data_IF_799779187372
#
_entry.id   IF_799779187372
#
_cell.length_a   1.000
_cell.length_b   1.000
_cell.length_c   1.000
_cell.angle_alpha   90.00
_cell.angle_beta   90.00
_cell.angle_gamma   90.00
#
_symmetry.space_group_name_H-M   'P 1'
#
loop_
_entity.id
_entity.type
_entity.pdbx_description
1 polymer ?
#
# COMPACT_ATOMS: atom_id res chain seq x y z
N UNK A 1 -68.39 -34.63 55.92
CA UNK A 1 -68.00 -35.90 54.86
C UNK A 1 -67.16 -35.47 53.20
N UNK A 2 -66.15 -35.59 52.86
CA UNK A 2 -66.32 -35.86 51.30
C UNK A 2 -65.95 -35.10 50.17
N UNK A 3 -64.12 -33.92 49.84
CA UNK A 3 -63.96 -34.18 48.68
C UNK A 3 -64.75 -33.05 47.80
N UNK A 4 -64.03 -31.58 47.69
CA UNK A 4 -62.93 -31.66 46.35
C UNK A 4 -63.33 -32.41 45.43
N UNK A 5 -63.78 -31.83 44.33
CA UNK A 5 -62.48 -31.11 42.95
C UNK A 5 -63.35 -30.96 41.70
N UNK A 6 -63.27 -29.76 40.97
CA UNK A 6 -63.48 -29.44 40.10
C UNK A 6 -63.26 -28.46 39.65
N UNK A 7 -61.95 -28.02 38.47
CA UNK A 7 -62.07 -27.12 37.62
C UNK A 7 -61.97 -25.27 38.11
N UNK A 8 -60.78 -24.79 37.60
CA UNK A 8 -60.69 -23.30 37.51
C UNK A 8 -61.19 -23.05 35.96
N UNK A 9 -61.88 -22.72 35.78
CA UNK A 9 -61.84 -22.06 34.33
C UNK A 9 -61.86 -20.61 34.45
N UNK A 10 -60.66 -20.00 33.76
CA UNK A 10 -59.90 -18.86 33.40
C UNK A 10 -60.79 -18.02 32.45
N UNK A 11 -61.72 -16.93 33.12
CA UNK A 11 -61.99 -16.46 31.51
C UNK A 11 -61.32 -15.03 31.37
N UNK A 12 -60.74 -14.96 30.19
CA UNK A 12 -59.84 -14.52 29.57
C UNK A 12 -60.50 -12.97 28.98
N UNK A 13 -60.51 -12.39 29.53
CA UNK A 13 -60.87 -10.86 29.14
C UNK A 13 -60.28 -10.21 28.39
N UNK A 14 -60.29 -10.92 26.94
CA UNK A 14 -58.98 -9.45 26.14
C UNK A 14 -59.95 -7.91 26.13
N UNK A 15 -58.47 -7.41 26.79
CA UNK A 15 -58.45 -6.09 26.74
C UNK A 15 -57.86 -5.40 25.51
N UNK A 16 -58.07 -5.87 24.58
CA UNK A 16 -57.84 -4.96 23.11
C UNK A 16 -57.45 -3.62 23.82
N UNK A 17 -56.29 -3.36 24.21
CA UNK A 17 -55.61 -1.90 24.15
C UNK A 17 -55.55 -1.75 22.57
N UNK A 18 -56.55 -0.73 22.63
CA UNK A 18 -56.04 0.24 21.23
C UNK A 18 -55.14 1.03 21.50
N UNK A 19 -54.17 0.40 20.56
CA UNK A 19 -53.15 2.16 20.31
C UNK A 19 -53.47 2.48 19.66
N UNK A 20 -54.26 3.81 19.76
CA UNK A 20 -54.41 4.82 18.80
C UNK A 20 -53.30 5.47 18.30
N UNK A 21 -52.43 5.17 17.47
CA UNK A 21 -51.86 6.17 16.61
C UNK A 21 -52.65 7.11 16.35
N UNK A 22 -52.58 7.94 17.04
CA UNK A 22 -53.86 9.74 16.31
C UNK A 22 -51.80 9.89 15.61
N UNK A 23 -51.94 10.20 14.88
CA UNK A 23 -51.05 11.01 13.66
C UNK A 23 -51.59 12.30 13.52
N UNK A 24 -50.92 13.03 14.88
CA UNK A 24 -51.31 14.46 14.39
C UNK A 24 -50.14 14.91 13.47
N UNK A 25 -51.32 15.45 12.65
CA UNK A 25 -50.84 16.32 11.36
C UNK A 25 -49.83 17.34 12.14
N UNK A 26 -49.02 17.77 11.18
CA UNK A 26 -48.34 19.13 11.46
C UNK A 26 -49.00 19.92 11.28
N UNK A 27 -48.95 21.27 12.44
CA UNK A 27 -49.19 22.25 12.46
C UNK A 27 -48.64 23.10 11.74
N UNK A 28 -49.25 24.28 10.77
CA UNK A 28 -49.06 24.92 9.56
C UNK A 28 -47.71 25.20 8.91
N UNK A 29 -47.18 24.53 8.14
CA UNK A 29 -45.92 24.56 7.03
C UNK A 29 -46.45 25.65 6.17
N UNK A 30 -45.40 27.06 6.47
CA UNK A 30 -45.18 27.55 5.08
C UNK A 30 -43.46 28.62 5.14
N UNK A 31 -42.89 27.82 5.61
CA UNK A 31 -41.58 28.40 4.32
C UNK A 31 -40.80 27.40 3.73
N UNK A 32 -40.17 27.73 2.97
CA UNK A 32 -39.12 27.15 2.40
C UNK A 32 -37.90 26.39 3.20
N UNK A 33 -37.36 27.20 4.40
CA UNK A 33 -36.15 27.29 4.98
C UNK A 33 -35.95 26.53 6.46
N UNK A 34 -37.70 26.47 7.05
CA UNK A 34 -37.15 26.10 8.29
C UNK A 34 -38.25 24.92 8.79
N UNK A 35 -37.96 23.74 9.43
CA UNK A 35 -38.94 22.64 9.44
C UNK A 35 -38.94 22.47 10.85
N UNK A 36 -40.27 21.90 12.14
CA UNK A 36 -40.32 22.08 12.89
C UNK A 36 -41.01 20.19 13.06
N UNK A 37 -40.64 19.31 14.16
CA UNK A 37 -41.50 18.30 14.68
C UNK A 37 -41.42 18.11 15.96
N UNK A 38 -42.33 17.54 16.77
CA UNK A 38 -42.61 17.15 17.92
C UNK A 38 -42.51 15.42 18.17
N UNK A 39 -42.45 15.12 19.13
CA UNK A 39 -43.15 13.48 19.61
C UNK A 39 -44.61 14.06 20.19
N UNK A 40 -44.94 15.17 20.49
CA UNK A 40 -46.13 15.58 21.05
C UNK A 40 -46.31 15.08 22.55
N UNK A 41 -45.22 15.14 23.15
CA UNK A 41 -45.09 14.48 24.61
C UNK A 41 -45.36 15.56 25.29
N UNK A 42 -46.03 16.31 26.48
CA UNK A 42 -45.82 17.13 27.25
C UNK A 42 -45.15 16.47 28.80
N UNK A 43 -44.48 17.55 28.76
CA UNK A 43 -43.56 16.89 29.91
C UNK A 43 -43.70 17.82 31.49
N UNK A 44 -43.13 17.39 32.66
CA UNK A 44 -43.16 18.45 33.43
C UNK A 44 -41.89 18.67 34.13
N UNK A 45 -42.03 19.62 35.14
CA UNK A 45 -40.57 20.34 35.27
C UNK A 45 -39.60 21.01 34.41
N UNK A 46 -40.40 22.35 33.84
CA UNK A 46 -40.01 23.11 32.98
C UNK A 46 -38.45 23.91 33.00
N UNK A 47 -37.83 23.19 31.73
CA UNK A 47 -36.38 23.94 31.97
C UNK A 47 -36.18 25.80 32.09
N UNK A 48 -35.09 25.29 32.31
CA UNK A 48 -34.97 27.78 32.38
C UNK A 48 -35.39 28.13 31.35
N UNK A 49 -36.22 29.04 31.35
CA UNK A 49 -36.60 29.81 30.23
C UNK A 49 -35.67 30.84 30.13
N UNK A 50 -35.38 31.04 28.28
CA UNK A 50 -34.30 31.79 28.02
C UNK A 50 -35.26 32.94 27.25
N UNK A 51 -36.00 33.16 26.96
CA UNK A 51 -37.21 33.76 25.87
C UNK A 51 -38.20 33.88 26.16
N UNK A 52 -38.71 35.51 26.56
CA UNK A 52 -39.37 35.74 26.73
C UNK A 52 -40.76 35.78 25.71
N UNK A 53 -41.88 35.53 25.89
CA UNK A 53 -42.93 35.63 24.66
C UNK A 53 -43.74 36.88 25.31
N UNK A 54 -42.83 38.28 24.85
CA UNK A 54 -43.07 39.29 25.19
C UNK A 54 -43.58 40.40 23.38
N UNK A 55 -43.37 39.91 22.31
CA UNK A 55 -42.99 40.39 21.24
C UNK A 55 -42.13 41.26 20.75
N UNK A 56 -40.59 40.74 21.49
CA UNK A 56 -39.42 41.35 20.68
C UNK A 56 -38.67 39.83 20.54
N UNK A 57 -38.04 40.20 19.83
CA UNK A 57 -36.97 39.15 18.40
C UNK A 57 -35.80 39.01 19.33
N UNK A 58 -35.88 38.00 19.34
CA UNK A 58 -34.91 37.54 20.75
C UNK A 58 -33.70 36.43 19.75
N UNK A 59 -32.30 36.77 19.58
CA UNK A 59 -31.15 35.61 18.91
C UNK A 59 -31.26 34.28 19.16
N UNK A 60 -31.13 33.51 18.30
CA UNK A 60 -31.52 32.11 19.00
C UNK A 60 -30.05 31.30 18.75
N UNK A 61 -29.23 31.86 17.48
CA UNK A 61 -28.14 31.18 17.33
C UNK A 61 -27.68 32.71 16.10
N UNK A 62 -26.51 31.96 15.19
CA UNK A 62 -26.02 32.87 13.95
C UNK A 62 -27.70 32.90 12.97
N UNK A 63 -27.92 33.85 12.21
CA UNK A 63 -28.78 33.54 11.35
C UNK A 63 -29.96 33.52 11.97
N UNK A 64 -30.58 32.84 13.21
CA UNK A 64 -31.95 32.45 13.54
C UNK A 64 -32.58 33.75 14.97
N UNK A 65 -33.58 33.93 14.99
CA UNK A 65 -34.02 34.23 16.12
C UNK A 65 -35.85 33.84 15.78
N UNK A 66 -36.19 34.08 17.16
CA UNK A 66 -37.36 33.71 17.41
C UNK A 66 -37.64 34.90 18.42
N UNK A 67 -39.36 35.29 17.72
CA UNK A 67 -40.20 35.64 18.56
C UNK A 67 -41.87 35.03 19.02
N UNK A 68 -41.99 35.33 19.98
CA UNK A 68 -43.48 35.04 20.71
C UNK A 68 -44.39 36.31 21.51
N UNK A 69 -45.69 36.11 21.14
CA UNK A 69 -46.05 37.16 21.89
C UNK A 69 -46.95 36.88 23.20
N UNK A 70 -47.10 37.79 24.24
CA UNK A 70 -47.73 37.46 25.52
C UNK A 70 -49.16 36.24 25.46
N UNK A 71 -49.21 35.22 26.33
CA UNK A 71 -49.86 34.37 26.54
C UNK A 71 -50.69 33.78 24.86
N UNK A 72 -49.67 34.17 23.63
CA UNK A 72 -49.82 33.44 22.70
C UNK A 72 -49.14 31.86 22.74
N UNK A 73 -49.82 30.55 22.35
CA UNK A 73 -49.06 29.42 21.84
C UNK A 73 -48.14 29.35 20.60
N UNK A 74 -48.46 30.57 20.17
CA UNK A 74 -47.75 30.69 18.68
C UNK A 74 -45.89 31.47 18.18
N UNK A 75 -45.01 30.70 18.46
CA UNK A 75 -43.79 31.47 18.15
C UNK A 75 -43.31 31.27 16.71
N UNK A 76 -42.63 32.53 16.70
CA UNK A 76 -42.51 32.76 14.51
C UNK A 76 -41.02 32.88 14.87
N UNK A 77 -40.13 31.71 14.60
CA UNK A 77 -39.01 31.31 13.85
C UNK A 77 -38.28 32.13 13.01
N UNK A 78 -37.61 33.09 12.77
CA UNK A 78 -36.78 33.51 11.28
C UNK A 78 -35.53 33.23 10.88
N UNK A 79 -35.12 32.54 10.28
CA UNK A 79 -33.80 32.31 9.25
C UNK A 79 -33.40 33.11 8.37
N UNK A 80 -32.19 33.47 8.61
CA UNK A 80 -31.70 34.55 7.48
C UNK A 80 -30.87 33.71 6.02
N UNK A 81 -30.54 32.75 6.90
CA UNK A 81 -30.04 31.92 5.68
C UNK A 81 -28.14 31.80 5.68
N UNK A 82 -27.77 32.95 6.74
CA UNK A 82 -26.19 33.10 6.69
C UNK A 82 -25.79 31.59 7.47
N UNK A 83 -26.15 30.51 7.86
CA UNK A 83 -26.26 29.28 9.11
C UNK A 83 -27.41 28.84 8.42
N UNK A 84 -27.18 27.10 8.31
CA UNK A 84 -27.73 25.88 8.78
C UNK A 84 -27.65 25.06 9.98
N UNK A 85 -28.73 24.48 10.34
CA UNK A 85 -28.72 23.44 11.47
C UNK A 85 -28.96 22.13 11.22
N UNK A 86 -28.80 21.15 11.28
CA UNK A 86 -29.15 20.09 11.61
C UNK A 86 -30.13 19.70 12.19
N UNK A 87 -30.40 20.39 13.51
CA UNK A 87 -31.23 20.00 14.65
C UNK A 87 -31.21 21.79 15.46
N UNK A 88 -32.17 22.11 15.88
CA UNK A 88 -32.25 22.80 17.24
C UNK A 88 -33.09 22.93 17.90
N UNK A 89 -33.14 22.06 18.84
CA UNK A 89 -34.07 21.83 19.99
C UNK A 89 -34.68 23.24 21.00
N UNK A 90 -35.94 22.99 20.94
CA UNK A 90 -36.57 24.33 21.31
C UNK A 90 -37.56 23.49 22.81
N UNK A 91 -37.81 24.38 23.78
CA UNK A 91 -38.72 23.70 24.81
C UNK A 91 -39.97 24.78 25.15
N UNK A 92 -41.01 24.70 24.67
CA UNK A 92 -41.96 25.61 24.80
C UNK A 92 -42.72 25.13 25.55
N UNK A 93 -42.90 26.32 26.83
CA UNK A 93 -43.04 26.25 28.47
C UNK A 93 -44.86 26.84 28.47
N UNK A 94 -45.61 26.03 29.01
CA UNK A 94 -47.15 26.45 28.86
C UNK A 94 -46.92 26.45 30.60
N UNK A 95 -48.68 26.46 31.03
CA UNK A 95 -48.83 26.60 32.40
C UNK A 95 -48.96 25.19 33.18
N UNK A 96 -48.82 25.39 34.05
CA UNK A 96 -48.45 23.89 35.20
C UNK A 96 -47.24 23.38 35.56
N UNK A 97 -46.32 24.12 35.06
CA UNK A 97 -44.82 23.69 34.86
C UNK A 97 -44.77 22.82 33.80
N UNK A 98 -45.39 22.83 32.95
CA UNK A 98 -45.46 21.57 31.82
C UNK A 98 -44.61 22.55 30.41
N UNK A 99 -44.18 21.27 29.94
CA UNK A 99 -43.61 22.03 28.58
C UNK A 99 -43.72 20.94 27.26
N UNK A 100 -43.56 20.76 26.12
CA UNK A 100 -43.47 20.35 25.07
C UNK A 100 -41.95 20.43 24.06
N UNK A 101 -41.37 19.61 23.59
CA UNK A 101 -40.27 19.84 23.02
C UNK A 101 -40.20 19.97 21.12
N UNK A 102 -39.47 20.56 20.47
CA UNK A 102 -39.80 20.68 19.28
C UNK A 102 -38.00 20.57 18.56
N UNK A 103 -38.07 19.48 18.03
CA UNK A 103 -37.14 19.79 17.03
C UNK A 103 -36.93 20.35 15.84
N UNK A 104 -36.20 21.78 15.55
CA UNK A 104 -36.33 22.38 14.25
C UNK A 104 -35.09 21.86 13.28
N UNK A 105 -35.27 21.74 12.27
CA UNK A 105 -33.94 21.83 10.74
C UNK A 105 -34.62 23.33 10.41
N UNK A 106 -33.03 23.79 9.93
CA UNK A 106 -33.02 25.15 9.46
C UNK A 106 -32.26 24.74 7.94
N UNK A 107 -32.65 24.77 7.17
CA UNK A 107 -31.86 24.48 5.52
C UNK A 107 -31.85 25.52 4.98
N UNK A 108 -32.56 27.19 5.32
CA UNK A 108 -31.74 27.67 4.31
C UNK A 108 -32.84 29.16 5.31
N UNK A 109 -32.79 30.19 4.28
CA UNK A 109 -33.64 31.58 4.51
C UNK A 109 -34.69 31.42 4.74
N UNK A 110 -35.65 31.54 5.46
CA UNK A 110 -37.10 31.13 5.75
C UNK A 110 -37.37 32.08 7.14
N UNK A 111 -38.99 31.55 7.42
CA UNK A 111 -40.02 31.67 8.50
C UNK A 111 -40.87 30.39 8.96
N UNK A 112 -40.81 30.04 10.49
CA UNK A 112 -41.76 29.14 10.64
C UNK A 112 -42.45 29.43 11.89
N UNK A 113 -43.78 29.11 11.72
CA UNK A 113 -44.94 29.38 12.18
C UNK A 113 -44.64 28.14 13.56
N UNK A 114 -44.39 27.96 14.95
CA UNK A 114 -44.35 27.26 15.98
C UNK A 114 -46.23 27.35 16.52
N UNK A 115 -47.06 26.79 16.16
CA UNK A 115 -48.17 26.66 17.22
C UNK A 115 -48.18 25.82 18.06
N UNK A 116 -48.13 25.77 19.69
CA UNK A 116 -47.94 25.03 20.99
C UNK A 116 -49.51 24.46 20.96
N UNK A 117 -50.33 25.40 20.58
CA UNK A 117 -51.92 25.16 21.09
C UNK A 117 -52.39 23.67 20.88
N UNK A 118 -52.20 22.74 20.62
CA UNK A 118 -52.24 21.41 20.64
C UNK A 118 -52.40 20.91 21.97
N UNK A 119 -51.01 20.90 22.13
CA UNK A 119 -50.32 20.29 23.71
C UNK A 119 -50.34 21.43 25.09
N UNK A 120 -50.35 22.59 24.67
CA UNK A 120 -50.11 23.33 25.84
C UNK A 120 -51.06 24.55 26.04
N UNK A 121 -51.88 24.89 26.92
CA UNK A 121 -52.40 26.30 27.35
C UNK A 121 -51.89 27.06 27.64
N UNK A 122 -51.52 28.15 27.37
CA UNK A 122 -51.00 29.75 28.20
C UNK A 122 -49.16 29.51 27.89
N UNK A 123 -48.75 30.63 26.68
CA UNK A 123 -47.37 29.50 26.74
C UNK A 123 -47.10 30.92 28.01
N UNK A 124 -45.66 30.43 28.15
CA UNK A 124 -45.16 31.48 29.43
C UNK A 124 -43.87 31.26 29.50
N UNK A 125 -43.13 31.23 27.70
CA UNK A 125 -41.68 31.67 27.36
C UNK A 125 -41.26 30.21 26.78
N UNK A 126 -39.53 30.31 26.10
CA UNK A 126 -39.22 29.20 25.46
C UNK A 126 -37.83 29.34 26.34
N UNK A 127 -37.64 27.50 25.85
CA UNK A 127 -36.26 27.14 26.49
C UNK A 127 -35.62 26.95 25.08
N UNK A 128 -34.14 26.93 25.33
CA UNK A 128 -33.35 26.88 24.13
C UNK A 128 -32.42 25.65 24.59
N UNK A 129 -33.00 24.41 23.91
CA UNK A 129 -31.74 23.09 24.19
C UNK A 129 -30.46 22.95 23.42
N UNK A 130 -29.86 21.86 23.02
CA UNK A 130 -28.78 21.83 22.02
C UNK A 130 -29.21 22.22 20.46
N UNK A 131 -27.95 22.29 20.20
CA UNK A 131 -28.22 23.75 18.32
C UNK A 131 -27.05 22.48 17.99
N UNK A 132 -27.53 21.63 16.79
CA UNK A 132 -26.20 21.42 15.98
C UNK A 132 -26.17 22.09 14.61
N UNK A 133 -25.21 22.98 14.09
CA UNK A 133 -25.03 23.47 13.47
C UNK A 133 -24.93 22.36 12.32
N UNK A 134 -25.24 22.81 10.56
CA UNK A 134 -24.40 21.72 9.79
C UNK A 134 -23.11 21.90 9.31
N UNK A 135 -22.58 21.28 8.85
CA UNK A 135 -21.21 20.89 9.07
C UNK A 135 -20.98 20.72 7.44
N UNK A 136 -19.97 21.69 6.64
CA UNK A 136 -19.98 21.74 5.23
C UNK A 136 -18.78 20.28 5.13
N UNK A 137 -18.36 20.30 4.26
CA UNK A 137 -17.41 18.89 3.74
C UNK A 137 -16.99 19.28 2.15
N UNK A 138 -15.59 18.75 2.19
CA UNK A 138 -14.92 18.63 0.95
C UNK A 138 -14.64 17.58 0.47
N UNK A 139 -13.67 17.02 -0.13
CA UNK A 139 -12.85 15.87 -0.91
C UNK A 139 -11.42 16.65 -1.81
N UNK A 140 -10.38 15.86 -1.74
CA UNK A 140 -9.37 16.14 -2.07
C UNK A 140 -8.71 15.26 -2.45
N UNK A 141 -9.11 14.94 -4.09
CA UNK A 141 -8.13 13.44 -4.71
C UNK A 141 -7.37 13.57 -5.54
N UNK A 142 -6.21 12.98 -5.23
CA UNK A 142 -4.78 13.49 -6.25
C UNK A 142 -4.65 11.73 -6.99
N UNK A 143 -4.21 12.25 -8.24
CA UNK A 143 -4.23 10.63 -9.43
C UNK A 143 -2.59 11.17 -9.86
N UNK A 144 -2.38 9.96 -10.12
CA UNK A 144 -0.86 10.05 -11.16
C UNK A 144 -1.09 9.25 -11.96
N UNK A 145 -0.53 9.90 -13.35
CA UNK A 145 -0.64 9.39 -14.39
C UNK A 145 0.39 9.17 -15.44
N UNK A 146 0.32 8.93 -16.25
CA UNK A 146 1.44 8.99 -17.19
C UNK A 146 1.11 9.57 -18.69
N UNK A 147 2.44 10.28 -18.77
CA UNK A 147 2.24 11.67 -19.67
C UNK A 147 1.47 11.66 -20.77
N UNK A 148 0.48 12.31 -21.40
CA UNK A 148 0.03 12.03 -22.54
C UNK A 148 -0.97 11.00 -22.61
N UNK A 149 -1.21 10.31 -21.42
CA UNK A 149 -2.66 9.42 -21.56
C UNK A 149 -3.03 9.63 -20.30
N UNK A 150 -4.59 8.85 -19.95
CA UNK A 150 -4.95 9.06 -18.58
C UNK A 150 -4.77 8.05 -18.11
N UNK A 151 -3.44 6.58 -18.00
CA UNK A 151 -3.75 5.66 -17.80
C UNK A 151 -3.30 6.42 -16.20
N UNK A 152 -3.50 5.72 -15.15
CA UNK A 152 -3.23 6.08 -13.81
C UNK A 152 -1.64 4.20 -13.53
N UNK A 153 -0.87 5.09 -12.98
CA UNK A 153 0.13 4.27 -12.67
C UNK A 153 0.41 3.98 -11.64
N UNK A 154 -0.52 4.64 -10.63
CA UNK A 154 -1.04 4.88 -8.74
C UNK A 154 -2.13 4.69 -8.35
N UNK A 155 -2.53 3.94 -7.12
CA UNK A 155 -3.85 3.97 -7.20
C UNK A 155 -3.99 5.81 -6.18
N UNK A 156 -4.96 6.05 -6.88
CA UNK A 156 -5.15 7.45 -6.41
C UNK A 156 -5.16 7.60 -4.37
N UNK A 157 -5.07 8.78 -4.30
CA UNK A 157 -4.86 9.24 -2.75
C UNK A 157 -6.21 9.94 -2.82
N UNK A 158 -6.74 9.92 -1.43
CA UNK A 158 -7.63 10.83 -1.03
C UNK A 158 -7.22 10.94 0.51
N UNK A 159 -7.27 13.12 0.25
CA UNK A 159 -7.04 13.25 1.85
C UNK A 159 -7.83 13.31 2.45
N UNK A 160 -7.99 13.26 4.06
CA UNK A 160 -8.59 14.16 5.21
C UNK A 160 -9.77 14.74 4.89
N UNK A 161 -10.76 14.34 4.53
CA UNK A 161 -12.18 15.79 4.24
C UNK A 161 -12.63 16.56 5.42
N UNK A 162 -11.93 16.94 5.99
CA UNK A 162 -12.30 17.99 6.86
C UNK A 162 -13.71 18.73 7.04
N UNK A 163 -13.97 19.25 8.14
CA UNK A 163 -15.25 19.64 8.54
C UNK A 163 -15.50 21.40 9.19
N UNK A 164 -16.48 21.95 8.20
CA UNK A 164 -16.41 23.59 8.62
C UNK A 164 -17.62 23.56 8.96
N UNK A 165 -17.97 24.91 9.53
CA UNK A 165 -19.24 25.75 9.72
C UNK A 165 -19.45 26.80 8.40
N UNK A 166 -20.60 26.90 8.62
CA UNK A 166 -21.29 28.22 7.16
C UNK A 166 -20.50 29.99 7.41
N UNK A 167 -20.44 30.40 6.60
CA UNK A 167 -19.50 31.64 6.48
C UNK A 167 -18.15 31.45 7.60
N UNK A 168 -17.34 30.37 7.76
CA UNK A 168 -15.97 29.95 8.41
C UNK A 168 -15.25 30.07 7.09
N UNK A 169 -13.84 30.54 7.10
CA UNK A 169 -13.21 30.25 6.20
C UNK A 169 -12.37 28.65 6.13
N UNK A 170 -13.12 28.28 4.63
CA UNK A 170 -12.60 26.92 4.68
C UNK A 170 -11.23 26.19 4.84
N UNK A 171 -11.00 25.15 5.57
CA UNK A 171 -9.49 24.26 5.84
C UNK A 171 -8.81 24.87 4.07
N UNK A 172 -7.71 24.69 4.25
CA UNK A 172 -6.53 24.72 3.60
C UNK A 172 -6.35 23.05 2.94
N UNK A 173 -5.99 22.65 1.59
CA UNK A 173 -5.19 21.56 1.54
C UNK A 173 -3.78 21.66 0.74
N UNK A 174 -2.72 20.75 0.44
CA UNK A 174 -1.80 20.70 -0.18
C UNK A 174 -1.29 19.48 -0.41
N UNK A 175 -1.01 19.55 -1.56
CA UNK A 175 -0.43 17.94 -2.05
C UNK A 175 0.64 17.59 -2.50
N UNK A 176 1.52 16.60 -2.81
CA UNK A 176 2.84 16.51 -3.39
C UNK A 176 2.81 15.03 -3.56
N UNK A 177 3.92 15.00 -4.40
CA UNK A 177 3.72 13.33 -5.06
C UNK A 177 5.37 12.67 -5.18
N UNK A 178 5.38 11.60 -5.42
CA UNK A 178 6.81 11.21 -4.87
C UNK A 178 7.36 11.49 -6.28
N UNK A 179 8.96 11.46 -6.13
CA UNK A 179 9.92 11.67 -7.44
C UNK A 179 9.56 10.32 -8.31
N UNK A 180 9.70 9.84 -8.15
CA UNK A 180 9.77 8.60 -8.78
C UNK A 180 8.48 7.28 -8.32
N UNK A 181 7.84 6.36 -8.89
CA UNK A 181 6.83 5.50 -8.90
C UNK A 181 7.27 4.04 -9.61
N UNK A 182 7.65 2.94 -8.72
CA UNK A 182 7.38 1.56 -9.73
C UNK A 182 6.43 0.75 -9.54
N UNK A 183 5.93 0.67 -10.53
CA UNK A 183 4.48 -0.98 -10.76
C UNK A 183 4.76 -1.80 -10.70
N UNK A 184 3.85 -2.58 -10.29
CA UNK A 184 3.79 -4.25 -9.88
C UNK A 184 4.39 -5.08 -11.17
N UNK A 185 4.19 -4.25 -12.50
CA UNK A 185 4.90 -5.41 -13.55
C UNK A 185 6.46 -4.60 -13.66
N UNK A 186 7.05 -3.81 -12.64
CA UNK A 186 8.67 -3.52 -12.65
C UNK A 186 8.79 -2.41 -13.66
N UNK A 187 7.82 -1.65 -14.04
CA UNK A 187 8.11 -0.22 -14.85
C UNK A 187 8.48 0.98 -14.16
N UNK A 188 9.26 1.61 -14.26
CA UNK A 188 10.10 2.66 -13.15
C UNK A 188 9.38 3.81 -13.90
N UNK A 189 8.63 4.93 -13.37
CA UNK A 189 8.33 6.27 -14.16
C UNK A 189 8.85 7.45 -12.84
N UNK A 190 8.89 8.65 -13.50
CA UNK A 190 9.54 9.91 -12.83
C UNK A 190 8.81 10.86 -13.07
N UNK A 191 7.98 11.75 -12.11
CA UNK A 191 7.66 13.10 -11.83
C UNK A 191 8.17 13.75 -12.88
N UNK A 192 7.48 14.64 -13.55
CA UNK A 192 7.44 15.31 -14.96
C UNK A 192 7.34 16.83 -14.16
N UNK A 193 8.39 17.32 -13.42
CA UNK A 193 8.90 18.95 -12.29
C UNK A 193 8.43 20.07 -13.45
N UNK A 194 8.00 20.18 -15.01
CA UNK A 194 7.43 20.89 -15.54
C UNK A 194 6.20 20.59 -15.91
N UNK A 195 5.80 19.62 -15.12
CA UNK A 195 4.02 19.83 -15.54
C UNK A 195 3.38 19.53 -14.40
N UNK A 196 4.03 20.25 -13.54
CA UNK A 196 3.36 20.33 -11.85
C UNK A 196 1.52 21.09 -11.79
N UNK A 197 0.94 20.68 -10.81
CA UNK A 197 -0.56 21.05 -10.92
C UNK A 197 -0.40 22.50 -10.57
N UNK A 198 -1.40 23.60 -10.80
CA UNK A 198 -1.30 24.93 -10.54
C UNK A 198 -2.56 24.52 -9.47
N UNK A 199 -3.08 23.32 -8.86
CA UNK A 199 -4.42 23.74 -7.63
C UNK A 199 -3.04 22.59 -6.92
N UNK A 200 -1.88 22.46 -6.44
CA UNK A 200 -1.27 22.11 -5.25
C UNK A 200 -1.58 22.21 -3.89
N UNK A 201 -1.78 23.76 -4.11
CA UNK A 201 -2.45 23.91 -2.65
C UNK A 201 -3.76 25.43 -3.15
N UNK A 202 -4.69 25.03 -1.91
CA UNK A 202 -6.14 25.45 -1.90
C UNK A 202 -6.61 25.37 -0.85
N UNK A 203 -8.43 25.80 -1.09
CA UNK A 203 -9.15 25.24 0.16
C UNK A 203 -9.92 24.71 0.13
N UNK A 204 -10.57 23.84 0.34
CA UNK A 204 -11.88 22.72 0.39
C UNK A 204 -12.52 23.49 -0.09
N UNK A 205 -13.75 22.78 -1.33
CA UNK A 205 -14.83 23.16 -1.56
C UNK A 205 -16.20 22.83 -0.86
N UNK A 206 -16.68 23.20 -0.41
CA UNK A 206 -18.13 22.65 0.16
C UNK A 206 -18.93 21.72 -0.56
N UNK A 207 -19.24 20.64 -0.20
CA UNK A 207 -19.85 19.83 -1.52
C UNK A 207 -19.03 19.44 -2.46
N UNK A 208 -17.85 19.19 -2.78
CA UNK A 208 -17.17 19.62 -4.10
C UNK A 208 -15.94 18.40 -3.73
N UNK A 209 -15.29 17.29 -5.46
CA UNK A 209 -14.03 17.09 -4.85
C UNK A 209 -13.64 18.19 -6.06
N UNK A 210 -12.23 18.15 -5.75
CA UNK A 210 -11.02 18.74 -5.76
C UNK A 210 -10.26 17.79 -6.52
N UNK A 211 -9.77 17.59 -8.36
CA UNK A 211 -9.10 16.66 -8.70
C UNK A 211 -7.86 17.39 -9.22
N UNK A 212 -6.66 16.43 -8.12
CA UNK A 212 -4.94 17.21 -8.32
C UNK A 212 -4.28 16.23 -9.14
N UNK A 213 -3.77 16.52 -10.34
CA UNK A 213 -3.48 15.27 -11.42
C UNK A 213 -1.57 15.85 -11.79
N UNK A 214 -0.83 14.86 -11.04
CA UNK A 214 0.87 14.98 -11.13
C UNK A 214 0.59 13.76 -12.68
N UNK A 215 1.91 14.25 -13.64
CA UNK A 215 1.85 13.81 -15.15
C UNK A 215 3.69 12.85 -14.39
N UNK A 216 3.77 11.65 -15.27
CA UNK A 216 4.65 10.83 -15.07
C UNK A 216 5.32 10.40 -16.29
N UNK A 217 6.74 10.70 -16.77
CA UNK A 217 7.40 10.07 -17.57
C UNK A 217 7.99 9.07 -17.96
N UNK A 218 7.96 7.63 -18.23
CA UNK A 218 8.35 6.83 -17.73
C UNK A 218 9.64 6.52 -18.24
N UNK A 219 10.41 5.65 -17.16
CA UNK A 219 11.72 4.92 -17.15
C UNK A 219 12.15 3.90 -18.42
N UNK A 220 12.50 3.99 -19.40
CA UNK A 220 12.94 3.13 -20.10
C UNK A 220 14.02 2.18 -19.91
N UNK A 221 13.90 0.93 -19.70
CA UNK A 221 15.09 0.52 -19.36
C UNK A 221 16.25 0.47 -20.26
N UNK A 222 17.02 0.69 -19.54
CA UNK A 222 18.36 1.16 -20.67
C UNK A 222 18.88 -0.51 -21.78
N UNK A 223 18.80 -0.21 -23.02
CA UNK A 223 18.98 -1.42 -23.99
C UNK A 223 20.37 -2.00 -23.27
N UNK A 224 20.12 -3.26 -23.58
CA UNK A 224 21.47 -3.90 -23.10
C UNK A 224 21.96 -4.89 -24.28
N UNK A 225 23.13 -5.00 -24.80
CA UNK A 225 23.70 -6.07 -25.68
C UNK A 225 24.48 -7.01 -25.42
N UNK A 226 24.20 -8.09 -25.83
CA UNK A 226 24.67 -9.12 -25.17
C UNK A 226 25.89 -10.27 -26.46
N UNK A 227 26.99 -10.51 -26.52
CA UNK A 227 27.79 -10.94 -27.57
C UNK A 227 28.26 -12.29 -27.00
N UNK A 228 29.00 -13.24 -28.09
CA UNK A 228 29.48 -14.40 -27.24
C UNK A 228 30.37 -14.67 -28.80
N UNK A 229 31.51 -15.50 -28.08
CA UNK A 229 32.76 -15.60 -28.86
C UNK A 229 32.52 -17.32 -28.89
N UNK A 230 33.25 -18.47 -30.17
CA UNK A 230 33.36 -19.42 -30.12
C UNK A 230 34.50 -19.98 -31.05
N UNK A 231 35.58 -20.42 -30.29
CA UNK A 231 36.63 -20.71 -30.72
C UNK A 231 36.55 -22.19 -31.19
N UNK A 232 36.74 -22.73 -32.18
CA UNK A 232 36.73 -23.84 -33.49
C UNK A 232 38.11 -24.11 -33.32
N UNK A 233 38.68 -25.49 -33.68
CA UNK A 233 39.81 -26.13 -33.88
C UNK A 233 39.78 -26.69 -34.51
N UNK A 234 40.50 -26.72 -36.09
CA UNK A 234 40.31 -27.49 -37.14
C UNK A 234 41.66 -27.89 -37.76
N UNK A 235 41.60 -28.80 -38.72
CA UNK A 235 42.62 -29.33 -39.65
C UNK A 235 42.94 -28.46 -40.91
N UNK A 236 43.99 -28.94 -41.34
CA UNK A 236 44.33 -28.21 -42.80
C UNK A 236 43.15 -28.32 -43.76
N UNK A 237 42.51 -29.33 -43.50
CA UNK A 237 41.38 -29.38 -44.85
C UNK A 237 40.15 -28.95 -44.34
N UNK A 238 40.20 -28.47 -42.82
CA UNK A 238 38.84 -28.17 -41.86
C UNK A 238 38.34 -28.52 -41.34
N UNK A 239 38.68 -29.94 -40.74
CA UNK A 239 38.01 -31.38 -39.85
C UNK A 239 38.58 -30.52 -38.54
N UNK A 240 37.12 -30.76 -37.65
CA UNK A 240 37.45 -30.68 -36.01
C UNK A 240 38.24 -31.81 -35.05
N UNK A 241 39.22 -30.96 -34.64
CA UNK A 241 40.36 -31.74 -34.10
C UNK A 241 40.06 -31.42 -32.39
N UNK A 242 39.55 -30.38 -32.52
CA UNK A 242 39.02 -30.67 -30.75
C UNK A 242 37.83 -29.90 -30.16
N UNK A 243 37.19 -30.07 -29.04
CA UNK A 243 35.99 -29.41 -28.83
C UNK A 243 36.50 -27.71 -28.73
N UNK A 244 34.96 -27.41 -29.67
CA UNK A 244 35.26 -25.82 -29.25
C UNK A 244 35.27 -25.16 -28.05
N UNK A 245 36.23 -24.23 -27.87
CA UNK A 245 36.22 -23.86 -26.53
C UNK A 245 34.90 -22.48 -26.45
N UNK A 246 34.08 -22.47 -25.41
CA UNK A 246 32.51 -22.26 -25.81
C UNK A 246 32.92 -20.96 -24.91
N UNK A 247 32.22 -19.69 -25.82
CA UNK A 247 31.20 -18.60 -25.13
C UNK A 247 31.79 -17.46 -24.53
N UNK A 248 32.76 -17.21 -24.43
CA UNK A 248 32.93 -15.69 -23.69
C UNK A 248 31.96 -14.71 -24.38
N UNK A 249 31.05 -14.50 -22.85
CA UNK A 249 29.45 -13.92 -22.89
C UNK A 249 30.06 -12.56 -22.33
N UNK A 250 29.47 -11.46 -23.36
CA UNK A 250 29.57 -10.22 -22.16
C UNK A 250 28.23 -9.72 -22.87
N UNK A 251 27.94 -8.88 -21.81
CA UNK A 251 26.76 -8.08 -21.64
C UNK A 251 27.24 -6.19 -21.68
N UNK A 252 27.04 -5.53 -22.14
CA UNK A 252 27.16 -4.15 -22.62
C UNK A 252 26.06 -3.72 -22.62
N UNK A 253 25.81 -2.19 -22.26
CA UNK A 253 24.85 -1.37 -22.41
C UNK A 253 24.70 -0.63 -23.97
N UNK A 254 24.06 -0.18 -24.55
CA UNK A 254 23.72 0.03 -26.01
C UNK A 254 24.46 1.49 -26.15
N UNK A 255 24.41 2.44 -24.68
CA UNK A 255 25.05 3.67 -24.85
C UNK A 255 26.52 3.12 -24.85
N UNK A 256 27.07 2.49 -24.40
CA UNK A 256 28.37 1.89 -23.76
C UNK A 256 29.42 1.63 -25.09
N UNK A 257 30.66 1.53 -25.15
CA UNK A 257 31.42 1.04 -26.04
C UNK A 257 30.96 -0.45 -26.28
N UNK A 258 31.00 -1.26 -27.13
CA UNK A 258 31.18 -2.77 -27.58
C UNK A 258 32.62 -3.03 -26.82
N UNK A 259 32.38 -3.99 -25.77
CA UNK A 259 34.12 -4.97 -24.97
C UNK A 259 34.70 -5.35 -26.38
N UNK A 260 35.72 -5.40 -25.97
CA UNK A 260 37.48 -6.00 -26.92
C UNK A 260 37.03 -7.20 -26.76
N UNK A 261 37.79 -8.20 -27.35
CA UNK A 261 38.11 -9.67 -26.79
C UNK A 261 39.45 -9.96 -27.97
N UNK A 262 39.86 -10.60 -27.40
CA UNK A 262 40.97 -11.40 -27.58
C UNK A 262 40.90 -12.52 -27.72
N UNK A 263 41.49 -13.70 -28.77
CA UNK A 263 41.70 -14.93 -28.91
C UNK A 263 42.97 -15.40 -29.24
N UNK A 264 43.89 -14.43 -30.13
CA UNK A 264 44.89 -15.00 -29.95
C UNK A 264 45.90 -14.87 -29.26
N UNK A 265 47.05 -15.95 -29.35
CA UNK A 265 47.88 -15.87 -27.66
C UNK A 265 46.85 -15.63 -26.47
N UNK A 266 46.07 -16.14 -26.20
CA UNK A 266 45.51 -16.68 -25.29
C UNK A 266 44.98 -18.22 -25.30
N UNK A 267 45.11 -18.36 -23.34
CA UNK A 267 44.39 -19.44 -22.87
C UNK A 267 43.69 -20.50 -24.13
N UNK A 268 42.82 -19.68 -24.31
CA UNK A 268 41.61 -20.33 -25.30
C UNK A 268 42.43 -21.33 -26.57
N UNK A 269 43.35 -20.62 -27.09
CA UNK A 269 43.95 -20.82 -27.99
C UNK A 269 45.60 -21.85 -27.88
N UNK A 270 45.28 -22.83 -27.19
CA UNK A 270 46.50 -23.49 -27.35
C UNK A 270 47.65 -23.82 -28.56
N UNK A 271 48.80 -24.35 -28.17
CA UNK A 271 49.93 -24.08 -29.08
C UNK A 271 50.14 -25.63 -29.76
N UNK A 272 49.50 -26.16 -28.90
CA UNK A 272 49.71 -27.94 -29.58
C UNK A 272 48.51 -28.51 -28.82
N UNK A 273 47.48 -28.89 -29.66
CA UNK A 273 46.85 -30.12 -29.25
C UNK A 273 46.96 -31.64 -30.08
N UNK A 274 46.20 -32.93 -28.78
CA UNK A 274 46.21 -34.21 -29.26
C UNK A 274 44.93 -34.61 -29.51
N UNK A 275 44.94 -34.59 -30.93
CA UNK A 275 43.48 -35.83 -31.49
C UNK A 275 44.22 -37.15 -32.23
N UNK A 276 43.07 -38.15 -31.42
CA UNK A 276 43.07 -39.68 -32.00
C UNK A 276 44.87 -40.41 -32.49
N UNK A 277 45.45 -39.82 -31.51
CA UNK A 277 46.90 -40.03 -31.02
C UNK A 277 47.79 -39.69 -31.80
N UNK A 278 47.41 -38.74 -32.69
CA UNK A 278 48.27 -37.59 -33.48
C UNK A 278 48.55 -36.26 -32.51
N UNK A 279 49.70 -35.73 -32.36
CA UNK A 279 50.13 -34.42 -32.15
C UNK A 279 49.84 -33.21 -33.46
N UNK A 280 49.36 -32.02 -32.90
CA UNK A 280 48.99 -30.98 -34.01
C UNK A 280 49.36 -29.75 -33.10
N UNK A 281 49.90 -29.06 -34.43
CA UNK A 281 50.76 -27.53 -33.82
C UNK A 281 49.64 -26.27 -34.40
N UNK A 282 49.44 -25.30 -33.96
CA UNK A 282 48.50 -23.93 -34.52
C UNK A 282 49.55 -23.59 -35.10
N UNK A 283 49.22 -23.44 -36.54
CA UNK A 283 49.75 -22.96 -37.75
C UNK A 283 49.49 -21.42 -37.63
N UNK A 284 50.76 -21.17 -36.98
CA UNK A 284 51.13 -19.07 -37.09
C UNK A 284 51.17 -18.40 -38.74
N UNK A 285 51.43 -19.35 -39.59
CA UNK A 285 51.29 -18.79 -40.66
C UNK A 285 49.74 -18.78 -41.16
N UNK A 286 48.37 -18.90 -40.09
CA UNK A 286 47.39 -19.10 -40.85
C UNK A 286 46.26 -18.61 -39.90
N UNK A 287 46.87 -17.79 -38.87
CA UNK A 287 45.81 -16.97 -37.60
C UNK A 287 44.59 -16.12 -38.48
N UNK A 288 43.51 -16.83 -37.95
CA UNK A 288 42.12 -15.93 -38.62
C UNK A 288 42.30 -14.58 -38.44
N UNK A 289 41.88 -13.23 -39.14
CA UNK A 289 41.93 -12.24 -38.88
C UNK A 289 40.83 -11.57 -37.94
N UNK A 290 39.99 -12.26 -37.62
CA UNK A 290 38.80 -11.97 -36.79
C UNK A 290 39.22 -12.66 -35.47
N UNK A 291 40.62 -12.87 -35.30
CA UNK A 291 41.28 -13.63 -33.83
C UNK A 291 40.96 -12.62 -32.26
N UNK A 292 41.30 -11.40 -33.01
CA UNK A 292 40.91 -10.43 -31.75
C UNK A 292 40.06 -9.21 -32.81
N UNK A 293 38.76 -8.62 -31.35
CA UNK A 293 38.24 -7.20 -32.09
C UNK A 293 36.78 -6.86 -31.23
N UNK A 294 36.20 -6.10 -31.67
CA UNK A 294 35.19 -6.10 -30.67
C UNK A 294 33.55 -6.66 -30.66
N UNK A 295 32.67 -7.10 -29.96
CA UNK A 295 31.67 -7.53 -29.88
C UNK A 295 30.95 -6.79 -30.41
N UNK A 296 29.90 -7.64 -31.27
CA UNK A 296 28.87 -7.41 -32.38
C UNK A 296 27.68 -7.15 -31.49
N UNK A 297 26.70 -6.53 -31.40
CA UNK A 297 25.39 -6.68 -30.63
C UNK A 297 24.44 -7.83 -31.32
N UNK A 298 24.09 -8.67 -29.90
CA UNK A 298 23.14 -9.63 -30.26
C UNK A 298 23.68 -10.53 -30.86
N UNK A 299 25.30 -11.01 -31.02
CA UNK A 299 25.68 -12.06 -32.19
C UNK A 299 26.82 -12.76 -31.78
N UNK A 300 26.45 -14.01 -32.27
CA UNK A 300 27.89 -15.27 -32.17
C UNK A 300 28.45 -14.50 -33.22
N UNK A 301 29.98 -15.00 -33.12
CA UNK A 301 31.18 -14.81 -33.75
C UNK A 301 31.75 -16.04 -33.09
N UNK A 302 32.13 -16.32 -34.63
CA UNK A 302 33.25 -17.99 -34.67
C UNK A 302 34.63 -18.09 -35.36
N UNK A 303 35.50 -18.17 -34.70
CA UNK A 303 36.70 -17.72 -35.14
C UNK A 303 37.54 -19.20 -35.09
N UNK A 304 38.11 -19.47 -36.25
CA UNK A 304 38.69 -20.70 -37.09
C UNK A 304 40.24 -20.85 -36.53
N UNK A 305 40.78 -21.38 -35.75
CA UNK A 305 42.02 -21.70 -35.76
C UNK A 305 42.26 -22.81 -36.39
N UNK A 306 43.80 -22.97 -37.08
CA UNK A 306 43.93 -23.74 -38.33
C UNK A 306 45.21 -24.93 -37.39
N UNK A 307 45.26 -26.09 -37.18
CA UNK A 307 46.53 -26.73 -37.05
C UNK A 307 46.82 -27.49 -37.78
N UNK A 308 48.36 -27.79 -37.95
CA UNK A 308 48.89 -28.38 -38.89
C UNK A 308 49.60 -30.01 -37.75
N UNK A 309 49.66 -31.19 -38.56
CA UNK A 309 50.16 -32.52 -38.40
C UNK A 309 51.36 -32.07 -37.88
N UNK A 310 52.03 -32.51 -36.50
CA UNK A 310 53.38 -32.70 -36.22
C UNK A 310 53.83 -34.51 -36.68
N UNK A 311 54.22 -34.40 -37.72
CA UNK A 311 54.35 -35.78 -38.28
C UNK A 311 55.60 -36.16 -37.94
N UNK A 312 55.76 -37.13 -37.33
CA UNK A 312 56.78 -38.07 -36.04
C UNK A 312 57.77 -38.56 -37.37
N UNK A 313 58.66 -38.35 -37.33
CA UNK A 313 59.80 -39.51 -38.04
C UNK A 313 59.42 -40.90 -38.19
N UNK A 314 59.34 -41.22 -38.89
CA UNK A 314 58.36 -42.81 -38.41
C UNK A 314 60.34 -43.73 -39.27
N UNK A 315 61.28 -43.66 -37.88
CA UNK A 315 62.64 -44.55 -37.94
C UNK A 315 62.28 -46.01 -37.67
N UNK A 316 62.80 -46.93 -38.95
CA UNK A 316 62.78 -48.25 -38.58
C UNK A 316 63.31 -49.09 -38.03
N UNK A 317 62.89 -50.34 -37.46
CA UNK A 317 63.46 -50.92 -36.57
C UNK A 317 64.37 -51.86 -36.90
N UNK A 318 65.89 -51.71 -35.69
CA UNK A 318 66.55 -53.05 -35.98
C UNK A 318 67.79 -53.28 -36.46
N UNK A 319 68.90 -54.34 -36.32
CA UNK A 319 68.78 -55.53 -35.28
C UNK A 319 70.25 -55.45 -34.34
N UNK A 320 70.12 -55.65 -33.28
CA UNK A 320 71.42 -56.42 -32.43
C UNK A 320 72.87 -56.12 -32.12
N UNK A 321 73.27 -56.40 -31.00
CA UNK A 321 74.62 -56.87 -29.75
C UNK A 321 75.78 -55.94 -30.39
N UNK A 322 76.37 -56.06 -29.01
CA UNK A 322 77.61 -56.37 -28.45
C UNK A 322 77.96 -55.56 -27.74
N UNK A 323 77.75 -56.15 -26.29
CA UNK A 323 78.89 -56.24 -25.22
C UNK A 323 79.83 -56.84 -25.04
N UNK A 324 81.02 -56.72 -24.12
CA UNK A 324 81.42 -55.80 -22.50
C UNK A 324 82.32 -55.07 -22.67
N UNK A 325 81.94 -54.52 -21.06
CA UNK A 325 82.60 -54.41 -20.04
C UNK A 325 82.63 -53.49 -18.81
N UNK A 326 82.51 -53.78 -17.97
CA UNK A 326 82.37 -52.87 -16.91
C UNK A 326 83.31 -52.50 -16.19
N UNK A 327 83.20 -51.86 -14.64
CA UNK A 327 82.37 -52.27 -13.65
C UNK A 327 82.29 -51.20 -12.75
N UNK A 328 81.48 -50.87 -11.87
CA UNK A 328 81.38 -50.00 -10.30
C UNK A 328 80.90 -48.94 -10.16
N UNK A 329 79.68 -48.71 -9.34
CA UNK A 329 79.20 -49.37 -8.41
C UNK A 329 77.99 -49.44 -7.73
N UNK A 330 77.33 -50.31 -7.39
CA UNK A 330 75.80 -50.49 -6.26
C UNK A 330 75.75 -49.59 -5.19
N UNK A 331 74.55 -49.70 -4.14
CA UNK A 331 73.77 -51.11 -4.13
C UNK A 331 72.46 -50.46 -3.86
N UNK A 332 71.25 -50.94 -4.55
CA UNK A 332 70.55 -52.71 -4.03
C UNK A 332 69.46 -51.89 -3.26
N UNK A 333 68.29 -52.32 -2.97
CA UNK A 333 67.90 -53.55 -3.56
C UNK A 333 66.13 -53.50 -3.19
N UNK A 334 65.01 -53.67 -3.98
CA UNK A 334 64.67 -55.15 -4.70
C UNK A 334 63.50 -56.15 -3.69
N UNK A 335 62.78 -56.64 -3.44
CA UNK A 335 61.65 -56.49 -4.87
C UNK A 335 59.68 -57.08 -4.25
N UNK A 336 59.09 -56.92 -5.69
CA UNK A 336 58.18 -58.33 -5.41
C UNK A 336 56.80 -57.51 -6.21
N UNK A 337 56.53 -57.25 -7.91
CA UNK A 337 55.76 -59.13 -8.73
C UNK A 337 54.76 -59.17 -7.84
N UNK A 338 53.30 -59.86 -8.96
CA UNK A 338 52.54 -59.68 -10.59
C UNK A 338 51.42 -59.54 -10.63
N UNK A 339 50.32 -59.43 -11.34
CA UNK A 339 49.43 -59.94 -12.03
C UNK A 339 48.02 -58.97 -12.13
N UNK A 340 48.19 -58.88 -13.46
CA UNK A 340 47.17 -59.15 -14.95
C UNK A 340 45.93 -58.91 -14.92
N UNK A 341 45.75 -58.48 -16.00
CA UNK A 341 44.73 -58.28 -16.60
C UNK A 341 43.10 -57.59 -16.43
N UNK A 342 42.62 -56.93 -17.27
CA UNK A 342 41.38 -56.88 -17.80
C UNK A 342 40.36 -56.04 -17.83
N UNK A 343 39.70 -55.03 -19.02
CA UNK A 343 38.41 -55.02 -19.31
C UNK A 343 38.40 -53.28 -18.54
N UNK A 344 37.75 -52.42 -19.74
CA UNK A 344 36.62 -51.56 -20.08
C UNK A 344 35.35 -52.45 -19.88
N UNK A 345 34.14 -51.63 -19.87
CA UNK A 345 33.46 -50.72 -20.81
C UNK A 345 33.07 -49.25 -19.51
N UNK A 346 33.07 -48.62 -19.59
CA UNK A 346 32.11 -47.52 -20.47
C UNK A 346 30.60 -47.72 -20.01
N UNK A 347 30.23 -45.82 -19.56
CA UNK A 347 28.44 -45.54 -20.29
C UNK A 347 27.46 -45.30 -18.71
N UNK A 348 27.23 -44.32 -19.12
CA UNK A 348 25.90 -43.60 -18.80
C UNK A 348 25.15 -43.37 -17.62
N UNK A 349 24.66 -42.52 -17.30
CA UNK A 349 23.30 -41.53 -17.43
C UNK A 349 22.71 -41.57 -15.95
N UNK A 350 22.26 -40.25 -15.54
CA UNK A 350 21.22 -39.35 -15.56
C UNK A 350 20.92 -39.40 -13.63
N UNK A 351 20.53 -37.75 -13.65
CA UNK A 351 19.31 -37.32 -13.10
C UNK A 351 18.71 -37.71 -11.80
N UNK A 352 19.19 -36.21 -10.51
CA UNK A 352 17.83 -36.01 -9.35
C UNK A 352 17.36 -37.42 -8.85
N UNK A 353 17.29 -37.16 -7.33
CA UNK A 353 16.89 -36.47 -6.99
C UNK A 353 16.28 -36.09 -5.42
N UNK A 354 16.30 -35.62 -4.71
CA UNK A 354 15.70 -35.48 -2.65
C UNK A 354 15.94 -36.66 -2.08
N UNK A 355 16.49 -36.19 -0.95
CA UNK A 355 15.10 -36.48 0.20
C UNK A 355 16.05 -35.88 1.27
N UNK A 356 15.28 -35.21 2.67
CA UNK A 356 15.77 -35.57 4.69
C UNK A 356 16.08 -36.68 4.94
N UNK A 357 17.28 -36.25 6.21
CA UNK A 357 16.62 -35.53 7.49
C UNK A 357 17.93 -35.35 8.40
N UNK A 358 17.17 -34.92 9.51
CA UNK A 358 17.79 -34.02 10.98
C UNK A 358 18.97 -34.71 11.28
N UNK A 359 19.44 -33.52 12.41
CA UNK A 359 19.56 -33.98 13.69
C UNK A 359 20.63 -32.71 14.34
N UNK A 360 20.52 -31.73 15.64
CA UNK A 360 20.58 -30.68 15.86
C UNK A 360 22.13 -30.88 16.36
N UNK A 361 22.56 -29.82 16.71
CA UNK A 361 23.54 -29.19 18.56
C UNK A 361 23.97 -27.97 18.20
N UNK A 362 23.93 -27.26 19.15
CA UNK A 362 24.55 -25.81 19.51
C UNK A 362 25.48 -25.18 19.60
N UNK A 363 25.56 -23.70 19.83
CA UNK A 363 26.07 -22.69 20.13
C UNK A 363 26.13 -21.48 19.71
N UNK A 364 25.53 -20.55 19.88
CA UNK A 364 25.69 -19.38 20.66
C UNK A 364 27.09 -18.21 20.77
N UNK A 365 26.76 -17.20 19.78
CA UNK A 365 26.66 -15.85 21.37
C UNK A 365 26.43 -14.77 19.65
N UNK A 366 26.10 -13.53 20.47
CA UNK A 366 25.20 -12.64 20.12
C UNK A 366 25.85 -11.51 20.25
N UNK A 367 24.92 -10.00 19.61
CA UNK A 367 25.44 -8.92 19.60
C UNK A 367 25.49 -8.09 18.06
N UNK A 368 25.25 -6.89 17.61
CA UNK A 368 24.03 -6.28 18.50
C UNK A 368 23.46 -4.99 17.05
N UNK A 369 22.61 -4.07 17.46
CA UNK A 369 21.83 -3.21 16.67
C UNK A 369 22.96 -2.12 16.94
N UNK A 370 23.16 -0.80 16.02
CA UNK A 370 23.47 0.34 16.32
C UNK A 370 22.42 1.25 16.71
N UNK A 371 22.17 2.25 17.40
CA UNK A 371 21.95 3.41 18.39
C UNK A 371 22.03 4.33 17.28
N UNK A 372 21.40 5.62 16.93
CA UNK A 372 21.42 6.80 16.92
C UNK A 372 20.59 7.56 17.81
N UNK A 373 20.58 8.58 18.42
CA UNK A 373 21.42 9.52 18.78
C UNK A 373 20.77 10.96 18.99
N UNK A 374 21.03 11.37 20.30
CA UNK A 374 20.45 12.43 21.06
C UNK A 374 20.20 13.91 20.84
N UNK A 375 18.98 14.37 21.17
CA UNK A 375 18.78 15.88 21.74
C UNK A 375 17.92 16.31 22.63
N UNK A 376 18.81 16.47 23.75
CA UNK A 376 18.18 17.02 25.34
C UNK A 376 18.25 18.97 24.86
N UNK A 377 16.91 18.97 25.38
CA UNK A 377 16.75 20.19 25.78
C UNK A 377 15.65 20.02 26.97
N UNK A 378 16.65 20.12 28.40
CA UNK A 378 15.78 20.25 29.99
C UNK A 378 15.35 21.46 30.20
N UNK A 379 13.87 21.34 30.73
CA UNK A 379 13.03 22.16 31.60
C UNK A 379 12.05 21.32 33.22
N UNK A 380 12.68 21.14 34.26
CA UNK A 380 12.04 20.86 35.42
C UNK A 380 11.43 22.47 36.00
N UNK A 381 10.22 21.25 36.69
CA UNK A 381 9.43 22.03 37.67
C UNK A 381 8.13 23.16 37.39
N UNK A 382 7.14 22.13 37.89
CA UNK A 382 6.12 22.66 38.96
C UNK A 382 5.06 21.67 38.85
N UNK A 383 5.19 21.38 40.41
CA UNK A 383 4.24 20.31 40.76
C UNK A 383 2.69 21.22 41.62
N UNK A 384 1.54 20.29 41.49
CA UNK A 384 0.24 20.70 42.21
C UNK A 384 -0.61 20.81 41.22
N UNK A 385 -1.73 19.89 41.05
CA UNK A 385 -2.25 18.86 41.94
C UNK A 385 -3.63 18.21 41.17
N UNK A 386 -4.32 17.18 42.21
CA UNK A 386 -5.66 16.87 42.62
C UNK A 386 -6.00 16.04 41.36
N UNK A 387 -6.28 14.76 42.45
CA UNK A 387 -7.55 13.87 42.99
C UNK A 387 -8.53 13.25 42.04
N UNK A 388 -8.54 11.94 41.66
CA UNK A 388 -9.60 11.22 41.60
C UNK A 388 -10.08 10.23 42.65
N UNK A 389 -11.04 10.37 43.33
CA UNK A 389 -11.81 10.03 44.33
C UNK A 389 -12.80 9.24 43.77
N UNK A 390 -12.76 8.26 44.29
CA UNK A 390 -14.02 6.75 44.70
C UNK A 390 -14.91 6.68 43.13
N UNK A 391 -15.71 5.76 42.80
CA UNK A 391 -16.27 5.04 43.91
C UNK A 391 -16.90 3.25 43.42
N UNK A 392 -16.28 2.43 44.03
CA UNK A 392 -17.08 0.45 44.18
C UNK A 392 -18.33 0.91 44.45
N UNK A 393 -19.50 0.35 44.03
CA UNK A 393 -20.66 0.40 44.86
C UNK A 393 -21.27 -1.44 44.52
N UNK A 394 -21.38 -3.03 45.08
CA UNK A 394 -21.47 -3.95 44.75
C UNK A 394 -22.63 -4.63 44.24
N UNK A 395 -22.11 -6.06 43.81
CA UNK A 395 -23.32 -6.84 43.30
C UNK A 395 -24.01 -7.53 44.63
N UNK A 396 -25.52 -7.03 44.50
CA UNK A 396 -25.92 -8.24 45.99
C UNK A 396 -26.27 -9.31 44.90
N UNK A 397 -25.89 -10.19 46.26
CA UNK A 397 -26.27 -11.23 46.83
C UNK A 397 -27.40 -11.97 46.51
N UNK A 398 -28.07 -13.11 45.70
CA UNK A 398 -28.56 -13.67 45.93
C UNK A 398 -28.66 -15.14 46.88
N UNK A 399 -29.23 -15.60 47.41
CA UNK A 399 -29.76 -16.53 48.46
C UNK A 399 -30.49 -17.06 48.97
N UNK A 400 -31.35 -18.00 48.70
CA UNK A 400 -32.62 -18.46 49.69
C UNK A 400 -32.37 -18.22 51.22
#
# INVERSE_FOLDING_TARGET
MKNRTFLLKTLFLSVFMAVIFLVLQPVSADSSGISATTDGIVLENQPHKTIAGNGHVYPVSKGLTVEGKEGSPVWLFTADGSQRYDEVIVYVCGQANQYITYRLVVSGAGQYELDASPYLCGNQGLAIGQITPHLLTGTVKVHYLEQGSKTPIAPSQTLNSPTWQEGQTAPTYETSAPESIDTADGTSYRLIKSLLPDNQTGNYQAGQTIEVTYFYEKILPEVQYTGTIIVHFIDEQGKRIAASTSALTESWLASEQAPNYQTWQSEMVPEKISFNGQAYQLATNKIPSNANGIYQPNKQIEIYYVYQLLNSPVSPELPDDIEPTGPSNTPNTQPAIRADKTEQPQALAVQKQTATDKKTANSHLQNSLPQTGQSSQTSNLSKVGLLLFLGIYPLLKFRK
#
